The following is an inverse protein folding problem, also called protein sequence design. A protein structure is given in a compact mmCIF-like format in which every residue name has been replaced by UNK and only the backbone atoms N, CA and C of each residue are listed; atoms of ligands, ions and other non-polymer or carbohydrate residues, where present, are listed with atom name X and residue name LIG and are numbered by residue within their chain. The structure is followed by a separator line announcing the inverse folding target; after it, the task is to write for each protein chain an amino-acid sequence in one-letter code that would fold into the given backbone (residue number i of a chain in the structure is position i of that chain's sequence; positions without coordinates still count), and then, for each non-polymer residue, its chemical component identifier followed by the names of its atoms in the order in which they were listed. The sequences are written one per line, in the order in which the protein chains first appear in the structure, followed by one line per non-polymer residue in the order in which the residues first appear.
data_IF_631580962754
#
_entry.id   IF_631580962754
#
_cell.length_a   1.000
_cell.length_b   1.000
_cell.length_c   1.000
_cell.angle_alpha   90.00
_cell.angle_beta   90.00
_cell.angle_gamma   90.00
#
_symmetry.space_group_name_H-M   'P 1'
#
loop_
_entity.id
_entity.type
_entity.pdbx_description
1 polymer ?
#
# COMPACT_ATOMS: atom_id res chain seq x y z
N UNK A 1 10.04 30.51 28.29
CA UNK A 1 9.12 29.57 28.07
C UNK A 1 8.22 30.31 27.56
N UNK A 2 7.50 29.93 25.92
CA UNK A 2 6.76 30.78 25.55
C UNK A 2 5.23 31.12 26.35
N UNK A 3 5.20 30.87 27.35
CA UNK A 3 3.67 30.86 27.99
C UNK A 3 2.40 30.19 27.77
N UNK A 4 2.63 29.55 26.66
CA UNK A 4 1.66 28.79 26.16
C UNK A 4 0.57 27.58 26.81
N UNK A 5 -0.14 27.71 27.40
CA UNK A 5 -0.68 27.00 28.66
C UNK A 5 -1.57 25.68 28.33
N UNK A 6 -2.46 26.24 27.17
CA UNK A 6 -3.39 25.44 26.57
C UNK A 6 -3.18 24.84 24.91
N UNK A 7 -3.20 23.68 24.62
CA UNK A 7 -3.04 23.12 23.72
C UNK A 7 -3.91 24.01 22.15
N UNK A 8 -4.88 25.00 22.70
CA UNK A 8 -5.34 25.60 21.34
C UNK A 8 -4.15 26.70 20.88
N UNK A 9 -3.60 27.02 22.33
CA UNK A 9 -2.57 28.31 22.02
C UNK A 9 -1.66 27.63 21.41
N UNK A 10 -1.31 26.60 22.06
CA UNK A 10 0.43 25.73 21.03
C UNK A 10 0.11 25.78 19.81
N UNK A 11 -1.02 24.81 19.26
CA UNK A 11 -1.92 24.74 17.92
C UNK A 11 -1.63 25.88 17.02
N UNK A 12 -2.13 27.24 17.64
CA UNK A 12 -1.93 28.30 16.79
C UNK A 12 -1.11 29.09 17.25
N UNK A 13 0.02 28.84 18.00
CA UNK A 13 1.87 29.21 17.59
C UNK A 13 1.92 28.46 16.35
N UNK A 14 1.81 27.24 16.69
CA UNK A 14 3.17 26.23 15.79
C UNK A 14 2.86 26.37 14.51
N UNK A 15 1.21 26.11 13.81
CA UNK A 15 0.48 26.07 12.90
C UNK A 15 -0.71 26.68 13.11
N UNK A 16 -0.86 27.71 12.61
CA UNK A 16 -1.93 29.05 12.89
C UNK A 16 -2.51 28.90 11.29
N UNK A 17 -1.76 28.16 10.12
CA UNK A 17 -2.66 28.32 8.84
C UNK A 17 -3.37 26.83 8.96
N UNK A 18 -3.00 25.94 9.91
CA UNK A 18 -3.96 24.36 10.23
C UNK A 18 -5.07 24.69 11.06
N UNK A 19 -4.97 25.95 12.18
CA UNK A 19 -5.89 26.35 12.80
C UNK A 19 -7.12 27.23 11.95
N UNK A 20 -6.50 28.29 11.50
CA UNK A 20 -7.90 28.97 10.80
C UNK A 20 -8.42 27.93 9.99
N UNK A 21 -8.06 26.85 8.59
CA UNK A 21 -8.12 25.88 7.88
C UNK A 21 -9.30 25.41 8.57
N UNK A 22 -9.12 24.83 9.67
CA UNK A 22 -10.11 24.13 9.95
C UNK A 22 -11.57 24.84 10.44
N UNK A 23 -11.21 26.00 11.34
CA UNK A 23 -12.60 26.94 12.08
C UNK A 23 -13.09 27.82 11.01
N UNK A 24 -12.71 27.96 9.57
CA UNK A 24 -13.24 28.39 8.18
C UNK A 24 -13.75 27.57 7.65
N UNK A 25 -13.54 26.26 8.05
CA UNK A 25 -13.97 24.73 6.94
C UNK A 25 -15.47 24.78 8.10
N UNK A 26 -15.48 24.43 8.98
CA UNK A 26 -16.39 23.92 10.64
C UNK A 26 -16.76 25.42 11.14
N UNK A 27 -17.68 26.51 10.31
CA UNK A 27 -18.13 27.42 11.58
C UNK A 27 -18.94 26.85 12.88
N UNK A 28 -17.98 27.64 13.95
CA UNK A 28 -18.94 27.62 15.15
C UNK A 28 -18.09 26.66 16.26
N UNK A 29 -17.43 25.53 15.51
CA UNK A 29 -16.48 24.80 16.52
C UNK A 29 -15.50 25.75 17.39
N UNK A 30 -15.56 25.56 18.42
CA UNK A 30 -14.63 25.64 19.62
C UNK A 30 -13.55 24.87 19.64
N UNK A 31 -12.20 24.67 19.43
CA UNK A 31 -11.49 23.74 19.35
C UNK A 31 -10.65 23.21 21.12
N UNK A 32 -11.04 24.28 21.36
CA UNK A 32 -10.89 23.94 23.04
C UNK A 32 -11.94 23.19 23.97
N UNK A 33 -13.18 23.25 23.31
CA UNK A 33 -14.20 22.12 24.13
C UNK A 33 -14.73 21.58 23.31
N UNK A 34 -14.84 21.56 22.65
CA UNK A 34 -15.59 20.74 21.31
C UNK A 34 -14.99 19.52 21.03
N UNK A 35 -15.80 18.08 20.75
CA UNK A 35 -15.41 16.78 20.30
C UNK A 35 -15.00 16.88 19.05
N UNK A 36 -14.04 16.60 18.14
CA UNK A 36 -14.06 16.32 16.98
C UNK A 36 -14.54 15.10 16.36
N UNK A 37 -14.79 15.35 15.41
CA UNK A 37 -14.79 13.53 14.59
C UNK A 37 -13.38 12.99 14.45
N UNK A 38 -13.26 12.16 14.26
CA UNK A 38 -12.03 11.66 14.24
C UNK A 38 -12.38 10.18 13.31
N UNK A 39 -11.67 9.33 11.93
CA UNK A 39 -12.29 8.33 11.51
C UNK A 39 -10.81 7.66 11.12
N UNK A 40 -10.72 5.90 11.26
CA UNK A 40 -10.28 5.55 10.70
C UNK A 40 -9.80 5.05 9.82
N UNK A 41 -8.85 5.81 8.99
CA UNK A 41 -8.69 5.30 7.98
C UNK A 41 -7.18 4.90 7.56
N UNK A 42 -7.32 4.42 6.17
CA UNK A 42 -5.74 3.97 5.63
C UNK A 42 -4.82 5.58 4.97
N UNK A 43 -3.90 5.75 5.97
CA UNK A 43 -3.26 7.11 5.12
C UNK A 43 -2.27 7.02 4.44
N UNK A 44 -1.41 6.02 5.13
CA UNK A 44 -0.20 5.33 4.56
C UNK A 44 -0.20 3.61 3.79
N UNK A 45 0.18 3.25 3.21
CA UNK A 45 0.77 1.77 2.81
C UNK A 45 1.86 1.54 3.48
N UNK A 46 2.22 0.28 4.26
CA UNK A 46 3.23 -0.27 4.46
C UNK A 46 3.01 -1.44 3.83
N UNK A 47 3.24 -1.85 2.73
CA UNK A 47 4.03 -2.43 1.87
C UNK A 47 4.19 -1.85 0.72
N UNK A 48 4.65 -2.26 -0.40
CA UNK A 48 5.21 -1.71 -1.84
C UNK A 48 6.14 -3.03 -2.36
N UNK A 49 6.65 -2.52 -3.96
CA UNK A 49 7.51 -3.03 -4.40
C UNK A 49 8.82 -3.53 -3.72
N UNK A 50 9.24 -4.44 -3.77
CA UNK A 50 10.04 -5.29 -3.24
C UNK A 50 11.71 -4.90 -3.99
N UNK A 51 12.40 -4.35 -2.80
CA UNK A 51 13.85 -3.87 -2.89
C UNK A 51 15.21 -4.38 -2.44
N UNK A 52 16.21 -4.40 -2.74
CA UNK A 52 17.63 -4.65 -2.14
C UNK A 52 18.05 -3.42 -1.61
N UNK A 53 19.13 -3.63 -1.07
CA UNK A 53 20.08 -2.30 -0.25
C UNK A 53 19.70 -1.36 -0.81
N UNK A 54 20.12 -1.46 -2.18
CA UNK A 54 19.88 -0.16 -3.25
C UNK A 54 18.83 0.51 -3.30
N UNK A 55 17.99 0.23 -3.14
CA UNK A 55 16.72 0.58 -3.39
C UNK A 55 16.36 -0.13 -5.15
N UNK A 56 17.00 -1.33 -5.64
CA UNK A 56 16.44 -1.68 -7.25
C UNK A 56 15.36 -3.26 -6.86
N UNK A 57 14.36 -3.06 -7.50
CA UNK A 57 13.12 -3.90 -7.65
C UNK A 57 14.21 -5.27 -8.24
N UNK A 58 13.27 -6.00 -8.91
CA UNK A 58 13.46 -7.29 -9.41
C UNK A 58 13.52 -7.09 -10.71
N UNK A 59 13.00 -6.15 -11.32
CA UNK A 59 12.52 -5.04 -12.87
C UNK A 59 14.25 -4.57 -13.01
N UNK A 60 14.81 -4.85 -14.04
CA UNK A 60 16.26 -3.84 -14.13
C UNK A 60 16.04 -2.32 -14.65
N UNK A 61 16.25 -2.01 -13.90
CA UNK A 61 16.24 -0.04 -14.10
C UNK A 61 14.87 0.76 -12.83
N UNK A 62 14.45 -0.04 -12.61
CA UNK A 62 13.14 0.68 -11.48
C UNK A 62 13.85 0.36 -10.14
N UNK A 63 14.12 1.61 -9.85
CA UNK A 63 14.07 2.04 -8.50
C UNK A 63 12.91 2.50 -7.59
N UNK A 64 11.81 1.32 -7.04
CA UNK A 64 11.23 1.97 -5.91
C UNK A 64 11.68 2.72 -4.93
N UNK A 65 11.35 4.01 -4.39
CA UNK A 65 12.22 4.63 -3.69
C UNK A 65 10.63 5.29 -2.74
N UNK A 66 10.78 5.31 -1.12
CA UNK A 66 9.78 6.25 -0.18
C UNK A 66 8.66 5.22 -0.28
N UNK A 67 7.63 5.34 -0.18
CA UNK A 67 6.43 4.64 0.11
C UNK A 67 5.64 3.38 -1.04
N UNK A 68 6.41 3.94 -2.11
CA UNK A 68 6.50 2.84 -3.36
C UNK A 68 7.57 1.53 -2.70
N UNK A 69 8.03 1.98 -1.98
CA UNK A 69 8.72 0.43 -1.55
C UNK A 69 8.04 -0.18 -0.50
N UNK A 70 7.28 0.45 0.30
CA UNK A 70 6.80 0.02 1.31
C UNK A 70 7.79 -0.66 2.42
N UNK A 71 8.92 0.22 2.49
CA UNK A 71 9.45 -0.28 3.70
C UNK A 71 9.64 0.68 4.66
N UNK A 72 8.63 1.56 5.05
CA UNK A 72 8.32 2.48 6.15
C UNK A 72 8.09 1.56 7.31
N UNK A 73 7.50 0.48 7.86
CA UNK A 73 7.08 0.09 8.57
C UNK A 73 5.81 0.75 9.55
N UNK A 74 4.96 -0.60 10.13
CA UNK A 74 3.46 0.02 10.87
C UNK A 74 3.72 0.65 11.99
N UNK A 75 4.95 0.51 13.02
CA UNK A 75 5.44 0.95 14.59
C UNK A 75 6.42 1.33 14.07
N UNK A 76 6.13 2.84 13.64
CA UNK A 76 7.56 3.82 13.30
C UNK A 76 7.95 5.30 14.53
N UNK A 77 8.73 5.82 14.44
CA UNK A 77 8.46 6.96 15.03
C UNK A 77 8.19 7.75 14.02
N UNK A 78 7.62 9.38 14.03
CA UNK A 78 7.16 10.25 13.33
C UNK A 78 8.46 10.75 12.46
N UNK A 79 8.41 11.01 11.44
CA UNK A 79 9.59 11.55 10.26
C UNK A 79 10.17 10.29 10.04
N UNK A 80 10.31 8.99 10.31
CA UNK A 80 10.89 8.37 9.97
C UNK A 80 10.66 7.67 8.38
N UNK A 81 9.50 7.51 7.83
CA UNK A 81 9.15 7.83 6.87
C UNK A 81 9.69 8.30 5.75
N UNK A 82 9.61 10.05 6.24
CA UNK A 82 10.33 11.03 5.03
C UNK A 82 11.68 10.35 5.40
N UNK A 83 12.59 10.12 6.37
CA UNK A 83 14.22 9.68 6.60
C UNK A 83 14.04 8.50 5.46
N UNK A 84 13.13 7.60 5.81
CA UNK A 84 13.69 6.58 4.41
C UNK A 84 13.37 6.34 3.05
N UNK A 85 12.56 7.39 2.91
CA UNK A 85 11.99 7.79 1.63
C UNK A 85 13.65 8.73 0.97
N UNK A 86 14.26 9.51 1.61
CA UNK A 86 15.07 10.06 1.18
C UNK A 86 16.42 9.77 1.28
N UNK A 87 16.81 8.70 2.46
CA UNK A 87 17.84 7.56 2.00
C UNK A 87 17.67 6.87 0.94
N UNK A 88 16.53 6.31 0.64
CA UNK A 88 16.37 5.66 -0.35
C UNK A 88 16.87 6.25 -1.76
N UNK A 89 16.31 6.84 -2.15
CA UNK A 89 16.27 8.04 -3.22
C UNK A 89 17.60 8.19 -3.32
N UNK A 90 18.39 8.64 -2.24
CA UNK A 90 19.88 8.90 -2.64
C UNK A 90 21.00 7.59 -2.71
N UNK A 91 20.35 6.24 -2.01
CA UNK A 91 21.13 5.09 -2.41
C UNK A 91 20.57 4.57 -3.81
N UNK A 92 19.57 5.20 -4.06
CA UNK A 92 19.24 4.56 -5.96
C UNK A 92 19.70 5.38 -6.62
N UNK A 93 19.99 7.13 -6.27
CA UNK A 93 20.88 7.71 -7.20
C UNK A 93 22.70 7.43 -7.00
N UNK A 94 22.99 7.21 -6.10
CA UNK A 94 24.51 6.88 -6.31
C UNK A 94 24.30 5.20 -6.95
N UNK A 95 23.59 4.06 -6.65
CA UNK A 95 24.26 2.87 -7.98
C UNK A 95 23.92 3.49 -9.12
N UNK A 96 22.83 4.44 -9.63
CA UNK A 96 22.36 4.47 -10.84
C UNK A 96 23.92 5.15 -11.22
N UNK A 97 24.21 6.52 -10.87
CA UNK A 97 25.63 6.95 -11.14
C UNK A 97 26.72 6.53 -10.88
N UNK A 98 26.88 4.99 -10.48
CA UNK A 98 28.10 4.65 -10.16
C UNK A 98 28.26 3.10 -11.25
N UNK A 99 27.11 2.50 -11.54
CA UNK A 99 26.78 1.28 -12.22
C UNK A 99 25.69 1.11 -13.52
N UNK A 100 24.71 2.07 -13.47
CA UNK A 100 24.66 2.54 -14.75
C UNK A 100 24.89 3.50 -15.31
N UNK A 101 25.68 3.01 -15.98
CA UNK A 101 26.52 3.78 -16.80
C UNK A 101 25.96 3.80 -18.21
N UNK A 102 25.62 4.53 -18.85
CA UNK A 102 24.95 4.69 -20.26
C UNK A 102 23.41 4.77 -20.16
N UNK A 103 22.74 5.44 -21.46
CA UNK A 103 21.74 5.20 -21.74
C UNK A 103 21.32 3.87 -21.59
N UNK A 104 20.04 3.35 -21.41
CA UNK A 104 19.88 2.17 -21.23
C UNK A 104 19.52 1.75 -22.21
N UNK A 105 19.87 1.21 -23.10
CA UNK A 105 19.55 0.63 -24.81
C UNK A 105 18.38 -0.34 -24.72
N UNK A 106 17.55 0.15 -25.17
CA UNK A 106 16.42 -0.72 -25.61
C UNK A 106 16.85 -1.70 -26.27
N UNK A 107 16.96 -3.33 -25.52
CA UNK A 107 16.97 -4.09 -26.43
C UNK A 107 16.62 -4.50 -27.49
N UNK A 108 17.09 -5.43 -28.52
CA UNK A 108 17.00 -5.66 -29.90
C UNK A 108 15.48 -6.53 -29.61
N UNK A 109 14.16 -6.23 -29.62
CA UNK A 109 12.50 -6.53 -29.81
C UNK A 109 11.62 -5.85 -28.90
N UNK A 110 12.50 -4.89 -28.34
CA UNK A 110 11.59 -3.82 -27.71
C UNK A 110 10.40 -3.15 -28.35
N UNK A 111 10.71 -2.86 -29.49
CA UNK A 111 9.49 -2.31 -30.38
C UNK A 111 8.30 -3.13 -30.34
N UNK A 112 8.32 -4.78 -30.90
CA UNK A 112 8.22 -5.97 -30.84
C UNK A 112 6.49 -5.84 -29.56
N UNK A 113 7.75 -5.93 -28.28
CA UNK A 113 7.14 -6.17 -27.12
C UNK A 113 6.28 -4.99 -26.67
N UNK A 114 6.33 -4.19 -26.89
CA UNK A 114 5.66 -2.40 -26.97
C UNK A 114 4.61 -2.35 -27.96
N UNK A 115 4.98 -3.24 -29.57
CA UNK A 115 3.63 -3.28 -30.42
C UNK A 115 2.81 -4.04 -29.87
N UNK A 116 3.25 -5.43 -29.18
CA UNK A 116 1.86 -6.42 -28.33
C UNK A 116 1.15 -5.56 -27.27
N UNK A 117 2.21 -4.91 -26.24
CA UNK A 117 1.46 -4.36 -25.29
C UNK A 117 0.16 -3.31 -25.73
N UNK A 118 0.81 -2.00 -26.34
CA UNK A 118 -0.24 -1.31 -27.66
C UNK A 118 -1.28 -2.10 -28.31
N UNK A 119 -0.91 -3.27 -29.19
CA UNK A 119 -1.99 -3.79 -29.43
C UNK A 119 -3.14 -4.69 -28.62
N UNK A 120 -2.66 -4.87 -27.60
CA UNK A 120 -3.70 -5.31 -26.43
C UNK A 120 -4.60 -4.33 -25.97
N UNK A 121 -3.66 -3.12 -25.23
CA UNK A 121 -4.46 -2.22 -24.66
C UNK A 121 -5.68 -1.60 -25.81
N UNK A 122 -4.97 -1.22 -27.04
CA UNK A 122 -6.06 -0.82 -28.65
C UNK A 122 -7.38 -1.81 -29.03
N UNK A 123 -7.16 -3.02 -28.59
CA UNK A 123 -7.85 -4.01 -28.79
C UNK A 123 -8.89 -3.98 -27.59
N UNK A 124 -8.39 -3.76 -25.99
CA UNK A 124 -9.40 -3.19 -24.48
C UNK A 124 -10.59 -2.78 -25.07
N UNK A 125 -9.84 -1.14 -25.71
CA UNK A 125 -10.54 0.42 -26.09
C UNK A 125 -11.40 -0.02 -27.34
N UNK A 126 -10.96 -0.78 -28.61
CA UNK A 126 -12.15 -0.96 -29.22
C UNK A 126 -13.35 -1.62 -28.64
N UNK A 127 -13.07 -2.44 -28.25
CA UNK A 127 -14.22 -3.44 -27.63
C UNK A 127 -14.78 -2.68 -26.65
N UNK A 128 -14.56 -1.88 -25.85
CA UNK A 128 -15.39 -1.15 -24.71
C UNK A 128 -16.04 0.11 -25.50
N UNK A 129 -15.09 0.56 -26.05
CA UNK A 129 -16.03 1.74 -27.27
C UNK A 129 -17.31 1.22 -28.15
N UNK A 130 -17.18 -0.03 -28.09
CA UNK A 130 -18.12 -0.90 -29.34
C UNK A 130 -19.42 -1.42 -28.82
N UNK A 131 -19.32 -1.30 -27.66
CA UNK A 131 -20.51 -1.82 -26.68
C UNK A 131 -21.30 -0.92 -26.93
N UNK A 132 -23.11 -1.19 -26.84
CA UNK A 132 -23.97 -0.49 -26.40
C UNK A 132 -23.87 -0.50 -25.01
N UNK A 133 -24.38 0.63 -24.76
CA UNK A 133 -24.60 1.15 -23.34
C UNK A 133 -25.52 0.61 -22.73
N UNK A 134 -26.76 0.14 -23.07
CA UNK A 134 -27.79 -0.44 -22.80
C UNK A 134 -27.27 -2.04 -22.14
N UNK A 135 -25.84 -2.66 -22.62
CA UNK A 135 -25.96 -3.84 -22.59
C UNK A 135 -24.54 -4.22 -21.72
N UNK A 136 -23.54 -3.24 -21.60
CA UNK A 136 -22.69 -2.87 -20.86
C UNK A 136 -22.51 -2.79 -19.40
N UNK A 137 -21.20 -2.92 -18.68
CA UNK A 137 -21.21 -2.18 -17.41
C UNK A 137 -20.51 -1.03 -17.45
N UNK A 138 -20.98 -0.04 -16.82
CA UNK A 138 -20.22 0.98 -16.81
C UNK A 138 -18.59 1.25 -15.96
N UNK A 139 -17.84 1.59 -16.30
CA UNK A 139 -16.21 1.18 -15.69
C UNK A 139 -16.42 2.40 -14.25
N UNK A 140 -17.09 3.19 -14.20
CA UNK A 140 -17.24 3.57 -12.35
C UNK A 140 -18.14 3.20 -11.82
N UNK A 141 -18.82 2.17 -12.36
CA UNK A 141 -19.55 1.15 -11.50
C UNK A 141 -18.46 0.01 -10.69
N UNK A 142 -18.22 -0.44 -11.60
CA UNK A 142 -16.82 -1.21 -11.33
C UNK A 142 -15.68 -0.72 -10.42
N UNK A 143 -15.64 0.62 -10.46
CA UNK A 143 -14.42 1.13 -9.85
C UNK A 143 -15.16 0.99 -8.12
N UNK A 144 -16.53 1.66 -7.96
CA UNK A 144 -17.29 1.98 -7.03
C UNK A 144 -17.49 0.54 -6.22
N UNK A 145 -17.99 -0.63 -7.43
CA UNK A 145 -18.08 -1.79 -6.28
C UNK A 145 -16.83 -2.52 -5.72
N UNK A 146 -15.91 -2.26 -6.51
CA UNK A 146 -14.69 -2.98 -6.34
C UNK A 146 -13.45 -1.63 -4.94
N UNK A 147 -13.98 -0.92 -5.14
CA UNK A 147 -13.32 -0.13 -3.89
C UNK A 147 -14.00 -0.26 -2.85
N UNK A 148 -15.01 -0.12 -2.89
CA UNK A 148 -16.00 -0.45 -1.55
C UNK A 148 -16.06 -1.76 -0.61
N UNK A 149 -15.69 -2.99 -1.68
CA UNK A 149 -16.10 -4.14 -1.34
C UNK A 149 -14.17 -4.05 -0.59
N UNK A 150 -13.24 -3.83 -1.07
CA UNK A 150 -12.41 -3.60 -0.63
C UNK A 150 -12.01 -2.68 1.30
N UNK A 151 -12.46 -1.52 1.50
CA UNK A 151 -13.10 -0.84 2.12
C UNK A 151 -13.91 -1.84 3.28
N UNK A 152 -14.72 -3.05 2.85
CA UNK A 152 -15.46 -3.70 3.62
C UNK A 152 -14.80 -4.75 4.42
N UNK A 153 -14.31 -5.72 3.04
CA UNK A 153 -13.61 -7.02 3.58
C UNK A 153 -12.19 -7.05 3.40
N UNK A 154 -11.65 -5.89 3.23
CA UNK A 154 -9.98 -5.93 3.14
C UNK A 154 -9.14 -4.52 3.99
N UNK A 155 -10.81 -4.04 4.80
CA UNK A 155 -9.94 -2.66 5.71
C UNK A 155 -9.00 -2.93 6.76
N UNK A 156 -9.39 -2.66 7.89
CA UNK A 156 -8.56 -2.87 9.25
C UNK A 156 -8.97 -4.24 10.20
N UNK A 157 -10.81 -4.43 9.80
CA UNK A 157 -10.70 -5.53 10.36
C UNK A 157 -11.19 -6.70 8.90
N UNK A 158 -10.59 -7.42 9.04
CA UNK A 158 -10.74 -9.09 8.03
C UNK A 158 -10.93 -9.88 8.29
N UNK A 159 -11.85 -10.90 7.82
CA UNK A 159 -12.15 -12.22 8.11
C UNK A 159 -11.80 -12.95 6.51
N UNK A 160 -11.38 -14.44 7.00
CA UNK A 160 -10.96 -15.02 5.73
C UNK A 160 -12.21 -15.43 4.86
N UNK A 161 -13.51 -15.58 5.76
CA UNK A 161 -14.96 -15.47 4.40
C UNK A 161 -14.66 -14.41 3.44
N UNK A 162 -14.90 -12.77 4.58
CA UNK A 162 -14.76 -12.00 3.24
C UNK A 162 -13.74 -11.73 1.96
N UNK A 163 -12.43 -11.92 2.73
CA UNK A 163 -11.19 -12.09 2.01
C UNK A 163 -11.56 -12.92 0.59
N UNK A 164 -12.11 -13.91 1.08
CA UNK A 164 -12.19 -15.09 -0.22
C UNK A 164 -13.06 -14.63 -1.29
N UNK A 165 -14.30 -14.23 -1.03
CA UNK A 165 -15.44 -13.58 -1.58
C UNK A 165 -14.97 -12.50 -2.01
N UNK A 166 -14.35 -11.58 -1.33
CA UNK A 166 -13.50 -10.35 -2.80
C UNK A 166 -12.73 -10.83 -3.33
N UNK A 167 -11.38 -11.69 -3.36
CA UNK A 167 -11.05 -12.81 -4.28
C UNK A 167 -11.76 -13.01 -5.04
N UNK A 168 -12.97 -13.27 -5.47
CA UNK A 168 -13.89 -14.13 -6.17
C UNK A 168 -14.22 -12.94 -6.98
N UNK A 169 -15.20 -11.99 -6.26
CA UNK A 169 -15.20 -10.55 -6.83
C UNK A 169 -14.28 -10.01 -7.79
N UNK A 170 -13.14 -9.84 -7.60
CA UNK A 170 -12.11 -9.43 -8.13
C UNK A 170 -11.60 -10.01 -9.10
N UNK A 171 -11.41 -11.25 -9.13
CA UNK A 171 -11.22 -11.97 -10.57
C UNK A 171 -12.71 -11.55 -11.14
N UNK A 172 -14.01 -11.44 -11.32
CA UNK A 172 -14.91 -11.01 -12.19
C UNK A 172 -15.11 -9.93 -12.07
N UNK A 173 -14.37 -8.78 -11.74
CA UNK A 173 -14.73 -7.64 -12.27
C UNK A 173 -13.68 -7.54 -13.15
N UNK A 174 -12.47 -8.15 -12.73
CA UNK A 174 -11.22 -8.01 -14.00
C UNK A 174 -11.56 -8.71 -15.30
N UNK A 175 -12.64 -9.72 -15.00
CA UNK A 175 -13.42 -10.49 -16.33
C UNK A 175 -13.79 -9.69 -17.27
N UNK A 176 -15.07 -8.66 -16.21
CA UNK A 176 -16.06 -8.14 -16.88
C UNK A 176 -15.72 -6.95 -17.59
N UNK A 177 -14.39 -6.28 -16.84
CA UNK A 177 -13.76 -5.18 -17.24
C UNK A 177 -13.19 -5.58 -18.97
N UNK A 178 -12.84 -6.68 -19.09
CA UNK A 178 -12.69 -7.02 -20.30
C UNK A 178 -13.31 -7.55 -21.49
N UNK A 179 -14.85 -8.13 -20.69
CA UNK A 179 -15.84 -8.89 -21.55
C UNK A 179 -16.94 -7.76 -21.86
N UNK A 180 -17.26 -6.57 -21.06
CA UNK A 180 -18.47 -6.18 -20.55
C UNK A 180 -18.67 -4.48 -20.96
N UNK A 181 -17.38 -4.43 -20.48
CA UNK A 181 -17.13 -2.87 -20.06
C UNK A 181 -17.78 -1.85 -20.96
N UNK A 182 -18.30 -1.07 -21.00
CA UNK A 182 -18.81 0.28 -21.69
C UNK A 182 -17.60 1.73 -21.32
N UNK A 183 -17.50 2.24 -22.65
CA UNK A 183 -16.71 3.21 -22.61
C UNK A 183 -17.09 3.89 -23.60
N UNK A 184 -17.46 5.83 -23.07
CA UNK A 184 -17.62 6.46 -23.98
C UNK A 184 -16.41 7.13 -25.11
N UNK A 185 -16.14 7.13 -26.16
CA UNK A 185 -15.30 7.20 -27.00
C UNK A 185 -15.02 9.09 -27.04
N UNK A 186 -15.61 9.55 -26.81
CA UNK A 186 -15.94 10.85 -26.95
C UNK A 186 -15.39 11.74 -25.39
N UNK A 187 -15.18 10.97 -24.18
CA UNK A 187 -14.66 11.12 -22.52
C UNK A 187 -13.54 10.35 -22.87
N UNK A 188 -12.44 11.62 -22.96
CA UNK A 188 -11.22 11.30 -22.00
C UNK A 188 -11.22 10.67 -20.61
N UNK A 189 -11.70 11.05 -20.11
CA UNK A 189 -12.40 10.53 -18.60
C UNK A 189 -12.62 9.26 -18.53
N UNK A 190 -13.35 8.68 -19.33
CA UNK A 190 -13.76 7.44 -19.62
C UNK A 190 -12.54 6.28 -20.14
N UNK A 191 -12.21 6.78 -20.76
CA UNK A 191 -10.86 6.04 -21.57
C UNK A 191 -10.05 6.01 -20.39
N UNK A 192 -9.47 7.28 -19.86
CA UNK A 192 -8.88 6.75 -18.88
C UNK A 192 -8.80 6.21 -17.84
N UNK A 193 -9.94 6.15 -17.53
CA UNK A 193 -10.65 5.52 -16.38
C UNK A 193 -10.86 3.79 -16.51
N UNK A 194 -10.79 3.35 -17.47
CA UNK A 194 -10.67 2.02 -18.21
C UNK A 194 -9.65 0.94 -17.95
N UNK A 195 -8.32 1.91 -18.20
CA UNK A 195 -7.04 1.50 -17.54
C UNK A 195 -6.79 1.97 -16.45
N UNK A 196 -7.14 2.47 -15.99
CA UNK A 196 -6.94 2.70 -14.14
C UNK A 196 -7.61 1.91 -13.45
N UNK A 197 -8.61 1.24 -13.84
CA UNK A 197 -9.68 0.42 -13.54
C UNK A 197 -9.18 -0.76 -13.32
N UNK A 198 -8.49 -1.69 -14.28
CA UNK A 198 -8.20 -2.63 -14.66
C UNK A 198 -6.76 -2.77 -14.14
N UNK A 199 -5.86 -1.41 -13.87
CA UNK A 199 -4.69 -1.72 -12.80
C UNK A 199 -4.99 -1.66 -11.34
N UNK A 200 -6.11 -0.84 -11.08
CA UNK A 200 -6.25 -1.07 -9.67
C UNK A 200 -7.35 -2.12 -9.55
N UNK A 201 -7.82 -3.35 -9.87
CA UNK A 201 -7.90 -4.76 -10.20
C UNK A 201 -6.98 -5.30 -10.11
N UNK A 202 -6.03 -5.34 -10.88
CA UNK A 202 -4.69 -6.23 -10.52
C UNK A 202 -4.40 -5.95 -9.38
N UNK A 203 -3.96 -4.38 -9.03
CA UNK A 203 -3.56 -4.89 -7.93
C UNK A 203 -4.22 -4.93 -6.42
N UNK A 204 -5.29 -5.11 -6.74
CA UNK A 204 -6.66 -5.22 -5.63
C UNK A 204 -6.07 -7.11 -5.44
N UNK A 205 -6.31 -7.99 -6.97
CA UNK A 205 -6.07 -9.07 -7.06
C UNK A 205 -4.38 -9.20 -6.27
N UNK A 206 -3.33 -9.05 -6.11
CA UNK A 206 -2.27 -9.37 -5.43
C UNK A 206 -2.49 -8.83 -4.00
N UNK A 207 -3.09 -7.94 -3.65
CA UNK A 207 -3.53 -7.38 -1.99
C UNK A 207 -4.11 -8.79 -1.14
N UNK A 208 -4.78 -9.05 -2.07
CA UNK A 208 -6.09 -9.80 -1.39
C UNK A 208 -5.50 -11.63 -1.61
N UNK A 209 -4.53 -11.58 -2.33
CA UNK A 209 -3.87 -13.27 -2.58
C UNK A 209 -2.87 -13.03 -1.20
N UNK A 210 -2.04 -11.81 -1.15
CA UNK A 210 -1.36 -11.53 -0.33
C UNK A 210 -1.78 -11.52 1.38
N UNK A 211 -3.11 -11.16 1.13
CA UNK A 211 -3.84 -11.27 2.59
C UNK A 211 -4.45 -12.88 2.96
N UNK A 212 -4.68 -13.36 2.26
CA UNK A 212 -5.20 -14.96 2.26
C UNK A 212 -4.10 -16.12 2.64
N UNK A 213 -2.87 -15.95 1.31
CA UNK A 213 -1.69 -16.42 1.84
C UNK A 213 -1.28 -16.27 3.56
N UNK A 214 -1.45 -14.94 3.80
CA UNK A 214 -1.10 -14.58 5.25
C UNK A 214 -2.13 -15.13 6.72
N UNK A 215 -2.87 -15.87 6.36
CA UNK A 215 -3.57 -16.87 6.64
C UNK A 215 -3.89 -17.89 6.68
N UNK A 216 -3.34 -18.46 6.02
CA UNK A 216 -3.01 -19.74 5.36
C UNK A 216 -1.57 -20.40 6.00
N UNK A 217 -0.84 -19.21 6.23
CA UNK A 217 0.36 -19.77 6.80
C UNK A 217 0.29 -19.01 8.75
N UNK A 218 -0.88 -19.08 8.74
CA UNK A 218 -1.57 -18.76 10.33
C UNK A 218 -0.84 -18.16 11.28
N UNK A 219 -1.17 -16.82 10.51
CA UNK A 219 -0.18 -15.64 10.90
C UNK A 219 -1.22 -15.12 11.86
N UNK A 220 -1.27 -14.34 12.60
CA UNK A 220 -2.07 -13.60 13.74
C UNK A 220 -2.53 -12.15 13.58
N UNK A 221 -3.16 -11.32 13.81
CA UNK A 221 -3.27 -10.12 14.01
C UNK A 221 -1.91 -9.10 14.48
N UNK A 222 -1.62 -8.45 13.50
CA UNK A 222 -0.55 -7.68 14.00
C UNK A 222 -0.25 -6.09 13.26
N UNK A 223 0.13 -5.55 13.74
CA UNK A 223 0.26 -4.18 13.51
C UNK A 223 -0.86 -3.51 13.48
N UNK A 224 -1.79 -2.56 13.01
CA UNK A 224 -2.96 -2.19 12.65
C UNK A 224 -4.13 -3.04 11.35
N UNK A 225 -3.74 -3.87 11.75
CA UNK A 225 -4.75 -4.99 10.77
C UNK A 225 -5.37 -5.86 11.96
N UNK A 226 -6.60 -6.42 11.83
CA UNK A 226 -7.26 -7.60 13.16
C UNK A 226 -7.64 -8.54 12.14
N UNK A 227 -7.33 -10.10 11.75
CA UNK A 227 -7.99 -10.63 11.31
C UNK A 227 -8.96 -11.44 12.55
N UNK A 228 -10.26 -11.64 12.26
CA UNK A 228 -11.16 -12.82 12.75
C UNK A 228 -10.92 -14.04 13.31
N UNK A 229 -11.01 -13.93 14.57
CA UNK A 229 -10.71 -15.17 14.47
C UNK A 229 -11.56 -15.85 16.06
N UNK A 230 -13.02 -16.25 15.33
CA UNK A 230 -14.00 -16.49 16.33
C UNK A 230 -13.55 -17.54 17.88
N UNK A 231 -12.39 -18.13 17.82
CA UNK A 231 -11.73 -18.82 19.05
C UNK A 231 -10.88 -17.87 19.70
N UNK A 232 -10.67 -16.66 19.29
CA UNK A 232 -9.78 -15.54 19.60
C UNK A 232 -10.08 -15.16 21.23
N UNK A 233 -9.21 -14.15 21.44
CA UNK A 233 -9.58 -12.71 22.35
C UNK A 233 -10.45 -11.76 21.97
N UNK A 234 -11.97 -11.18 22.91
CA UNK A 234 -11.76 -9.88 22.83
C UNK A 234 -10.51 -9.31 23.29
N UNK A 235 -10.89 -7.62 22.08
CA UNK A 235 -9.66 -6.50 22.85
C UNK A 235 -9.51 -6.14 24.10
N UNK A 236 -8.75 -6.21 24.81
CA UNK A 236 -8.78 -5.22 26.36
C UNK A 236 -7.99 -4.10 26.23
N UNK A 237 -8.46 -3.47 27.37
CA UNK A 237 -7.85 -1.64 27.37
C UNK A 237 -6.69 -1.60 28.06
N UNK A 238 -5.72 -1.33 27.08
CA UNK A 238 -4.22 -1.50 27.97
C UNK A 238 -4.04 -0.08 28.69
N UNK A 239 -4.52 0.62 29.00
CA UNK A 239 -5.09 2.18 29.77
C UNK A 239 -5.88 2.12 31.05
N UNK A 240 -6.56 0.55 31.10
CA UNK A 240 -7.38 0.38 32.03
C UNK A 240 -6.91 -0.77 32.41
N UNK A 241 -5.90 -1.14 32.92
CA UNK A 241 -5.25 -2.16 33.62
C UNK A 241 -5.94 -3.40 33.12
N UNK A 242 -6.10 -3.71 32.10
CA UNK A 242 -6.33 -5.01 31.39
C UNK A 242 -8.40 -5.12 31.36
N UNK A 243 -8.71 -4.12 31.69
CA UNK A 243 -10.44 -4.02 31.63
C UNK A 243 -11.20 -4.50 30.58
N UNK A 244 -12.21 -5.34 30.40
CA UNK A 244 -12.84 -5.75 29.15
C UNK A 244 -13.43 -4.75 28.50
N UNK A 245 -13.16 -4.65 27.11
CA UNK A 245 -14.27 -3.67 26.09
C UNK A 245 -15.52 -4.01 26.05
N UNK A 246 -16.20 -3.23 26.19
CA UNK A 246 -17.85 -3.20 25.48
C UNK A 246 -17.46 -3.53 24.11
N UNK A 247 -17.13 -4.48 23.19
CA UNK A 247 -17.46 -4.68 21.97
C UNK A 247 -17.34 -5.54 21.16
N UNK A 248 -18.24 -5.81 20.12
CA UNK A 248 -18.95 -7.03 19.58
C UNK A 248 -18.25 -8.01 18.95
N UNK A 249 -18.52 -9.11 18.90
CA UNK A 249 -17.56 -10.28 18.50
C UNK A 249 -16.80 -10.34 17.36
N UNK A 250 -17.13 -9.54 16.28
CA UNK A 250 -16.99 -9.25 15.72
C UNK A 250 -14.88 -8.83 15.92
N UNK A 251 -14.98 -8.64 17.07
CA UNK A 251 -13.38 -8.13 17.37
C UNK A 251 -12.57 -9.04 17.65
N UNK A 252 -13.24 -10.50 17.99
CA UNK A 252 -12.27 -11.09 18.20
C UNK A 252 -11.08 -11.70 17.38
N UNK A 253 -9.94 -11.79 18.19
CA UNK A 253 -8.51 -12.75 17.07
C UNK A 253 -7.99 -13.05 18.02
N UNK A 254 -6.76 -13.76 16.97
CA UNK A 254 -5.25 -14.33 18.04
C UNK A 254 -3.81 -13.12 17.13
N UNK A 255 -3.65 -12.76 18.44
CA UNK A 255 -2.00 -12.10 18.16
C UNK A 255 -1.45 -13.05 17.26
N UNK A 256 -0.95 -12.30 16.30
CA UNK A 256 0.55 -13.16 15.86
C UNK A 256 1.56 -13.71 17.26
N UNK A 257 1.77 -15.11 17.06
CA UNK A 257 2.61 -15.46 18.31
C UNK A 257 3.95 -15.49 18.27
N UNK A 258 4.30 -14.31 17.81
CA UNK A 258 6.19 -13.86 17.36
C UNK A 258 6.83 -14.23 16.51
N UNK A 259 6.49 -16.23 15.99
CA UNK A 259 6.61 -17.00 14.94
C UNK A 259 7.10 -16.47 13.84
N UNK A 260 6.45 -15.16 12.78
CA UNK A 260 6.49 -14.56 12.03
C UNK A 260 7.38 -13.37 11.90
N UNK A 261 7.43 -12.63 13.53
CA UNK A 261 8.61 -11.99 13.28
C UNK A 261 9.85 -11.78 12.95
N UNK A 262 10.49 -12.98 12.45
CA UNK A 262 11.61 -12.97 11.72
C UNK A 262 11.43 -13.11 9.98
N UNK A 263 10.23 -13.07 9.70
CA UNK A 263 10.11 -13.51 8.62
C UNK A 263 9.34 -12.50 7.68
N UNK A 264 9.34 -11.70 6.62
CA UNK A 264 8.58 -11.21 5.39
C UNK A 264 8.07 -11.98 4.48
N UNK A 265 6.82 -11.47 4.27
CA UNK A 265 6.47 -12.11 2.84
C UNK A 265 6.30 -11.33 1.85
N UNK A 266 6.55 -11.96 0.28
CA UNK A 266 6.37 -10.98 -1.04
C UNK A 266 6.07 -11.75 -1.73
N UNK A 267 5.11 -11.14 -2.85
CA UNK A 267 4.23 -11.57 -3.50
C UNK A 267 4.79 -11.13 -5.27
N UNK A 268 4.66 -11.90 -6.06
CA UNK A 268 5.47 -12.00 -7.23
C UNK A 268 3.79 -12.37 -8.32
N UNK A 269 4.06 -11.93 -9.58
CA UNK A 269 3.10 -12.05 -10.61
C UNK A 269 4.28 -12.43 -11.79
N UNK A 270 3.44 -14.14 -12.35
CA UNK A 270 4.13 -14.18 -13.05
C UNK A 270 3.91 -13.58 -14.66
N UNK A 271 4.33 -13.89 -15.61
CA UNK A 271 5.21 -13.10 -16.93
C UNK A 271 3.67 -13.04 -17.70
N UNK A 272 2.49 -13.82 -17.33
CA UNK A 272 1.31 -13.49 -18.30
C UNK A 272 0.15 -12.89 -17.41
N UNK A 273 0.92 -12.51 -16.29
CA UNK A 273 -0.35 -12.03 -15.37
C UNK A 273 -1.31 -12.60 -14.49
N UNK A 274 -1.72 -14.09 -14.71
CA UNK A 274 -2.29 -14.88 -14.10
C UNK A 274 -2.14 -15.66 -12.99
N UNK A 275 -0.56 -16.04 -12.52
CA UNK A 275 -0.46 -16.62 -11.38
C UNK A 275 -0.16 -15.64 -10.31
N UNK A 276 -0.41 -15.89 -9.18
CA UNK A 276 -0.38 -14.80 -7.91
C UNK A 276 0.68 -15.75 -7.22
N UNK A 277 2.24 -15.65 -6.46
CA UNK A 277 3.06 -16.64 -5.99
C UNK A 277 3.24 -15.89 -4.87
N UNK A 278 3.10 -16.16 -3.34
CA UNK A 278 3.37 -15.41 -2.51
C UNK A 278 4.90 -16.46 -1.77
N UNK A 279 5.98 -15.73 -1.22
CA UNK A 279 6.94 -15.87 -0.86
C UNK A 279 7.35 -15.71 0.48
N UNK A 280 7.72 -16.61 1.50
CA UNK A 280 8.44 -15.99 2.66
C UNK A 280 10.10 -16.42 2.75
N UNK A 281 10.69 -14.97 3.27
CA UNK A 281 11.82 -14.67 3.53
C UNK A 281 12.19 -14.28 4.85
N UNK A 282 13.75 -14.33 5.39
CA UNK A 282 13.94 -13.96 6.41
C UNK A 282 13.99 -12.43 6.31
N UNK A 283 13.68 -11.50 7.57
CA UNK A 283 14.40 -10.22 7.49
C UNK A 283 15.60 -10.25 7.68
N UNK A 284 15.90 -8.96 6.91
CA UNK A 284 17.34 -8.86 7.18
C UNK A 284 17.93 -8.73 8.61
N UNK A 285 18.76 -9.14 9.09
CA UNK A 285 19.40 -8.97 10.50
C UNK A 285 19.72 -7.58 10.89
N UNK A 286 19.46 -7.42 12.03
CA UNK A 286 19.70 -6.07 12.65
C UNK A 286 21.08 -5.85 12.98
N UNK A 287 22.32 -5.10 12.65
CA UNK A 287 23.23 -5.25 13.01
C UNK A 287 23.84 -5.21 14.57
N UNK A 288 24.66 -5.77 15.10
CA UNK A 288 24.50 -6.20 16.53
C UNK A 288 26.17 -5.54 17.19
N UNK A 289 26.89 -4.82 15.81
CA UNK A 289 27.66 -4.13 16.22
C UNK A 289 27.46 -2.49 16.93
N UNK A 290 28.26 -1.76 17.72
CA UNK A 290 27.76 -0.63 18.77
C UNK A 290 28.18 0.52 17.71
N UNK A 291 29.14 0.55 16.84
CA UNK A 291 29.24 1.20 15.85
C UNK A 291 29.09 1.37 14.36
N UNK A 292 28.14 0.43 14.55
CA UNK A 292 27.88 0.06 12.73
C UNK A 292 27.28 1.45 11.62
N UNK A 293 27.18 1.85 12.50
CA UNK A 293 26.37 3.61 11.73
C UNK A 293 27.44 4.33 11.41
N UNK A 294 28.60 4.28 12.50
CA UNK A 294 30.18 5.17 12.53
C UNK A 294 30.40 4.48 11.58
N UNK A 295 31.17 3.25 11.36
CA UNK A 295 31.60 2.46 10.79
C UNK A 295 31.04 2.50 9.29
N UNK A 296 30.00 2.31 9.02
CA UNK A 296 29.37 2.23 7.62
C UNK A 296 29.46 3.75 7.19
N UNK A 297 29.15 4.92 8.06
CA UNK A 297 29.17 6.01 7.29
C UNK A 297 31.18 6.60 7.09
N UNK A 298 31.75 6.29 8.06
CA UNK A 298 33.40 6.48 7.58
C UNK A 298 33.83 5.95 6.51
N UNK A 299 33.39 4.37 6.13
CA UNK A 299 33.72 3.41 5.13
C UNK A 299 33.07 4.35 3.50
N UNK A 300 32.01 4.87 3.99
CA UNK A 300 31.41 5.47 2.32
C UNK A 300 32.21 6.91 2.15
N UNK A 301 32.20 7.24 3.27
CA UNK A 301 32.72 8.56 3.19
C UNK A 301 34.75 8.42 2.54
N UNK A 302 35.37 7.45 2.92
CA UNK A 302 36.51 7.73 2.59
C UNK A 302 36.86 6.72 1.71
N UNK A 303 36.10 5.66 1.14
CA UNK A 303 35.90 4.59 0.09
C UNK A 303 35.02 4.58 -1.38
N UNK A 304 34.14 5.73 -0.95
CA UNK A 304 32.48 5.59 -1.69
C UNK A 304 32.38 4.49 -1.92
N UNK A 305 31.87 3.78 -1.08
CA UNK A 305 31.96 1.91 -1.53
C UNK A 305 30.61 1.76 -1.71
N UNK A 306 30.30 1.23 -3.24
CA UNK A 306 28.96 1.08 -3.54
C UNK A 306 28.75 -0.64 -3.73
N UNK A 307 28.56 -0.99 -2.87
CA UNK A 307 28.45 -2.64 -2.84
C UNK A 307 27.00 -2.96 -3.03
#
# INVERSE_FOLDING_TARGET
MLGLETPVERLQHMNQPAYEFYLNRNPGIDLATDRLEIGVCAQHNNGGIDVDLWWRSSIAGLFPVGEAAGAHGVARPGGAALNSAQVGATRAAQWIAAREQGAARADEGWQELAGDALQKARSLLEAACGREESSGVLIDDVLMESTRAMSDNAGLVRSRQGLEELARNVAEWRRRVVDECVVDPTSRRSVDRLFLVRDILDVQAVYVAAMLDHLDHGVGSRGSVLYTDPDGDLPVSWWNDGADLDVEEIFRHRLDSKAHHGVTQRVSVDAVGEAIHAHWGPVRPIPTEDEFLENVWKTYRVDHNIH
#
